data_IF_179233533276
#
_entry.id   IF_179233533276
#
_cell.length_a   1.000
_cell.length_b   1.000
_cell.length_c   1.000
_cell.angle_alpha   90.00
_cell.angle_beta   90.00
_cell.angle_gamma   90.00
#
_symmetry.space_group_name_H-M   'P 1'
#
loop_
_entity.id
_entity.type
_entity.pdbx_description
1 polymer ?
#
# COMPACT_ATOMS: atom_id res chain seq x y z
N UNK A 1 15.09 -16.02 -6.16
CA UNK A 1 13.52 -15.47 -6.43
C UNK A 1 12.67 -15.74 -5.52
N UNK A 2 12.06 -17.05 -5.34
CA UNK A 2 11.43 -16.77 -4.68
C UNK A 2 11.41 -15.89 -2.91
N UNK A 3 12.58 -16.63 -2.34
CA UNK A 3 13.16 -15.93 -1.38
C UNK A 3 13.09 -15.16 -1.08
N UNK A 4 13.85 -14.25 -2.02
CA UNK A 4 13.50 -12.72 -2.52
C UNK A 4 12.56 -12.61 -1.96
N UNK A 5 11.63 -12.35 -2.61
CA UNK A 5 10.22 -11.74 -2.69
C UNK A 5 9.22 -12.32 -1.47
N UNK A 6 9.47 -13.86 -0.89
CA UNK A 6 9.25 -13.95 0.52
C UNK A 6 9.82 -12.72 1.29
N UNK A 7 11.32 -12.62 1.58
CA UNK A 7 11.74 -12.11 2.87
C UNK A 7 11.54 -10.41 2.10
N UNK A 8 11.25 -9.84 1.08
CA UNK A 8 10.96 -8.30 1.10
C UNK A 8 9.84 -8.22 1.28
N UNK A 9 8.36 -9.11 0.77
CA UNK A 9 6.99 -8.77 1.31
C UNK A 9 6.87 -9.31 2.44
N UNK A 10 7.46 -9.48 3.42
CA UNK A 10 7.58 -9.64 4.94
C UNK A 10 8.21 -8.59 5.33
N UNK A 11 9.45 -8.01 4.89
CA UNK A 11 10.14 -6.89 6.04
C UNK A 11 9.18 -5.46 5.27
N UNK A 12 9.00 -5.67 4.50
CA UNK A 12 7.86 -4.69 3.84
C UNK A 12 6.75 -4.04 4.48
N UNK A 13 5.85 -5.36 4.42
CA UNK A 13 5.12 -5.35 4.81
C UNK A 13 4.53 -4.47 6.79
N UNK A 14 5.96 -5.08 7.51
CA UNK A 14 5.97 -4.61 8.86
C UNK A 14 6.58 -3.11 9.01
N UNK A 15 7.65 -2.93 7.92
CA UNK A 15 8.09 -0.96 7.94
C UNK A 15 6.93 -0.48 7.38
N UNK A 16 6.38 -0.73 6.43
CA UNK A 16 5.27 -0.27 6.14
C UNK A 16 3.89 0.02 7.27
N UNK A 17 3.45 -1.08 8.15
CA UNK A 17 2.38 -1.07 9.33
C UNK A 17 3.40 -0.37 10.56
N UNK A 18 4.51 0.04 10.26
CA UNK A 18 5.47 0.71 11.50
C UNK A 18 5.29 1.64 11.10
N UNK A 19 5.54 2.52 9.61
CA UNK A 19 4.90 3.96 9.15
C UNK A 19 4.01 4.07 9.78
N UNK A 20 2.44 2.91 9.27
CA UNK A 20 1.46 3.55 10.17
C UNK A 20 0.95 4.43 11.43
N UNK A 21 2.26 3.99 12.42
CA UNK A 21 2.03 4.06 13.35
C UNK A 21 2.06 5.26 13.76
N UNK A 22 1.10 5.95 14.63
CA UNK A 22 0.62 7.59 15.28
C UNK A 22 2.17 8.58 14.94
N UNK A 23 2.83 8.02 16.09
CA UNK A 23 3.67 8.78 16.09
C UNK A 23 5.03 9.30 15.52
N UNK A 24 4.76 8.63 13.53
CA UNK A 24 5.77 9.07 12.89
C UNK A 24 4.60 8.91 11.63
N UNK A 25 3.39 8.48 11.40
CA UNK A 25 2.56 8.57 10.14
C UNK A 25 2.44 10.18 10.10
N UNK A 26 1.85 10.70 10.53
CA UNK A 26 1.80 12.30 10.59
C UNK A 26 2.86 12.88 8.96
N UNK A 27 4.52 12.69 9.96
CA UNK A 27 5.30 13.73 9.14
C UNK A 27 6.27 12.29 7.77
N UNK A 28 6.37 11.15 8.18
CA UNK A 28 6.98 10.51 7.09
C UNK A 28 6.01 10.42 6.04
N UNK A 29 4.86 9.14 6.52
CA UNK A 29 3.82 8.56 5.44
C UNK A 29 2.71 9.21 5.25
N UNK A 30 2.25 9.96 5.63
CA UNK A 30 1.01 11.27 5.12
C UNK A 30 0.98 11.52 4.07
N UNK A 31 2.38 12.10 3.57
CA UNK A 31 2.57 12.63 2.57
C UNK A 31 2.65 12.07 1.29
N UNK A 32 2.55 10.57 1.43
CA UNK A 32 2.28 9.61 0.39
C UNK A 32 0.58 9.38 0.91
N UNK A 33 0.30 8.99 1.75
CA UNK A 33 -1.45 9.25 1.72
C UNK A 33 -2.29 10.45 1.18
N UNK A 34 -1.51 11.51 0.62
CA UNK A 34 -2.01 11.94 -0.16
C UNK A 34 -2.92 11.89 -1.44
N UNK A 35 -2.71 11.15 -2.15
CA UNK A 35 -3.15 10.38 -3.09
C UNK A 35 -4.37 9.49 -2.67
N UNK A 36 -5.40 9.63 -2.16
CA UNK A 36 -6.16 8.70 -1.92
C UNK A 36 -6.67 7.29 -3.36
N UNK A 37 -6.92 8.46 -4.83
CA UNK A 37 -7.35 7.38 -5.71
C UNK A 37 -5.41 7.55 -5.73
N UNK A 38 -4.86 6.53 -6.00
CA UNK A 38 -3.74 6.77 -6.85
C UNK A 38 -3.52 6.90 -8.04
N UNK A 39 -2.03 7.15 -8.81
CA UNK A 39 -1.61 6.80 -9.79
C UNK A 39 -0.22 6.54 -10.06
N UNK A 40 0.66 6.13 -10.85
CA UNK A 40 1.34 5.91 -11.31
C UNK A 40 2.38 6.32 -10.66
N UNK A 41 2.59 8.29 -10.96
CA UNK A 41 3.03 9.52 -9.75
C UNK A 41 3.25 9.05 -8.12
N UNK A 42 2.40 8.63 -7.74
CA UNK A 42 2.21 8.49 -6.35
C UNK A 42 2.86 7.31 -5.49
N UNK A 43 3.39 6.70 -6.55
CA UNK A 43 4.15 5.24 -6.25
C UNK A 43 5.35 5.53 -5.85
N UNK A 44 5.95 6.60 -6.44
CA UNK A 44 7.27 7.28 -5.55
C UNK A 44 7.24 8.39 -5.14
N UNK A 45 6.02 9.24 -5.05
CA UNK A 45 6.05 10.56 -3.97
C UNK A 45 6.09 10.65 -2.61
N UNK A 46 6.92 9.71 -2.32
CA UNK A 46 7.62 9.33 -0.52
C UNK A 46 8.08 10.56 -0.11
N UNK A 47 7.94 10.90 1.52
CA UNK A 47 9.20 11.37 2.11
C UNK A 47 9.94 10.41 2.09
N UNK A 48 11.63 11.53 1.63
CA UNK A 48 12.68 10.28 1.83
C UNK A 48 13.03 9.33 2.51
N UNK A 49 12.92 9.67 3.94
CA UNK A 49 12.82 8.68 4.80
C UNK A 49 11.90 7.23 4.67
N UNK A 50 10.71 7.20 4.28
CA UNK A 50 10.08 6.42 4.11
C UNK A 50 10.25 6.38 2.62
N UNK A 51 10.48 6.23 1.70
CA UNK A 51 10.83 5.27 0.68
C UNK A 51 12.69 4.56 0.56
N UNK A 52 13.26 5.29 1.82
CA UNK A 52 14.48 4.62 1.94
C UNK A 52 14.01 3.32 3.06
N UNK A 53 13.00 3.53 4.01
CA UNK A 53 13.16 2.62 5.05
C UNK A 53 11.99 1.59 4.26
N UNK A 54 11.20 1.47 3.15
CA UNK A 54 10.36 0.49 2.47
C UNK A 54 11.40 0.43 1.54
N UNK A 55 12.29 0.49 1.22
CA UNK A 55 13.08 0.17 -0.09
C UNK A 55 14.16 -0.47 0.34
N UNK A 56 15.09 -0.40 1.95
CA UNK A 56 16.09 -1.44 2.66
C UNK A 56 16.29 -2.48 2.53
N UNK A 57 14.82 -3.27 2.64
CA UNK A 57 14.77 -5.07 2.13
C UNK A 57 15.20 -5.54 1.09
N UNK A 58 15.00 -4.77 -0.08
CA UNK A 58 15.42 -5.22 -0.92
C UNK A 58 17.49 -4.95 -1.36
N UNK A 59 17.62 -4.08 -0.76
CA UNK A 59 19.21 -3.64 -0.71
C UNK A 59 20.15 -4.63 0.57
N UNK A 60 19.10 -5.38 1.47
CA UNK A 60 20.09 -5.41 2.70
C UNK A 60 20.04 -7.26 2.34
N UNK A 61 18.97 -7.71 1.39
CA UNK A 61 18.93 -9.28 1.02
C UNK A 61 19.85 -9.68 0.34
N UNK A 62 20.67 -9.21 -0.06
CA UNK A 62 22.06 -9.86 -0.72
C UNK A 62 22.67 -9.35 -0.11
N UNK A 63 23.64 -8.70 1.26
CA UNK A 63 24.32 -8.97 2.45
C UNK A 63 24.20 -10.46 3.29
N UNK A 64 22.90 -10.95 3.17
CA UNK A 64 21.96 -11.93 4.33
C UNK A 64 22.06 -13.36 3.81
N UNK A 65 21.81 -13.09 2.07
CA UNK A 65 21.80 -14.77 1.18
C UNK A 65 22.09 -14.41 -0.39
N UNK A 66 23.22 -15.57 -0.59
CA UNK A 66 23.34 -15.08 -1.73
C UNK A 66 22.91 -14.78 -3.03
N UNK A 67 23.22 -14.33 -3.57
CA UNK A 67 22.06 -13.65 -5.13
C UNK A 67 23.59 -13.04 -5.73
N UNK A 68 23.07 -13.59 -6.66
CA UNK A 68 23.64 -12.84 -8.05
C UNK A 68 23.65 -11.69 -9.06
N UNK A 69 24.91 -10.52 -9.14
CA UNK A 69 24.26 -9.41 -9.26
C UNK A 69 23.41 -9.40 -10.45
N UNK A 70 23.36 -9.87 -11.53
CA UNK A 70 22.35 -9.77 -12.74
C UNK A 70 20.80 -10.36 -12.36
N UNK A 71 20.57 -11.33 -11.20
CA UNK A 71 19.62 -11.38 -10.88
C UNK A 71 18.96 -10.11 -9.67
N UNK A 72 19.83 -9.80 -8.68
CA UNK A 72 19.65 -8.60 -8.42
C UNK A 72 19.07 -7.52 -9.19
N UNK A 73 19.90 -6.75 -9.86
CA UNK A 73 19.63 -6.08 -10.68
C UNK A 73 17.83 -6.49 -11.74
N UNK A 74 17.50 -7.51 -12.11
CA UNK A 74 16.52 -7.66 -12.90
C UNK A 74 15.17 -7.88 -11.60
N UNK A 75 15.65 -8.44 -10.44
CA UNK A 75 14.94 -7.75 -9.42
C UNK A 75 14.29 -6.95 -9.04
N UNK A 76 15.48 -5.91 -8.93
CA UNK A 76 15.11 -4.20 -8.56
C UNK A 76 14.31 -3.70 -9.83
N UNK A 77 14.48 -3.95 -11.34
CA UNK A 77 13.89 -3.45 -12.23
C UNK A 77 12.36 -4.02 -12.10
N UNK A 78 11.98 -5.30 -11.74
CA UNK A 78 11.00 -5.63 -11.58
C UNK A 78 10.11 -5.40 -10.08
N UNK A 79 10.79 -4.64 -9.09
CA UNK A 79 10.62 -3.89 -7.90
C UNK A 79 10.05 -2.94 -8.28
N UNK A 80 10.42 -1.90 -9.18
CA UNK A 80 10.25 -0.76 -9.41
C UNK A 80 8.76 -1.37 -10.69
N UNK A 81 8.67 -1.83 -11.70
CA UNK A 81 7.52 -2.45 -12.33
C UNK A 81 6.61 -2.46 -11.29
N UNK A 82 6.53 -3.86 -10.47
CA UNK A 82 5.37 -3.67 -9.60
C UNK A 82 4.83 -2.39 -8.42
N UNK A 83 6.10 -1.61 -8.04
CA UNK A 83 5.79 -0.74 -7.22
C UNK A 83 4.74 0.33 -8.02
N UNK A 84 5.14 0.62 -9.31
CA UNK A 84 4.14 1.45 -10.29
C UNK A 84 2.62 0.59 -10.30
N UNK A 85 3.01 -0.92 -10.88
CA UNK A 85 1.26 -1.28 -11.09
C UNK A 85 0.65 -1.88 -9.87
N UNK A 86 1.20 -1.54 -8.62
CA UNK A 86 -0.06 -1.62 -7.56
C UNK A 86 -0.84 -0.16 -7.30
N UNK A 87 -0.14 1.09 -8.05
CA UNK A 87 -0.84 2.55 -8.05
C UNK A 87 -1.30 3.17 -9.13
N UNK A 88 -1.31 2.09 -10.42
CA UNK A 88 -1.77 2.48 -11.68
C UNK A 88 -3.61 2.75 -11.91
N UNK A 89 -3.87 2.15 -10.96
CA UNK A 89 -5.60 2.25 -10.75
C UNK A 89 -6.10 1.13 -11.45
N UNK A 90 -5.38 0.10 -11.83
CA UNK A 90 -5.82 -1.27 -13.34
C UNK A 90 -6.29 -1.92 -11.97
N UNK A 91 -7.03 -2.48 -11.36
CA UNK A 91 -7.80 -3.29 -10.65
C UNK A 91 -8.16 -4.82 -11.21
N UNK A 92 -7.51 -5.04 -12.01
CA UNK A 92 -7.47 -6.22 -13.11
C UNK A 92 -6.61 -6.84 -12.51
N UNK A 93 -7.01 -8.17 -11.77
CA UNK A 93 -6.43 -9.14 -11.46
C UNK A 93 -7.14 -10.61 -11.65
N UNK A 94 -6.49 -11.90 -12.07
CA UNK A 94 -7.52 -12.94 -12.30
C UNK A 94 -7.65 -13.72 -11.23
N UNK A 95 -8.82 -13.53 -11.20
CA UNK A 95 -10.03 -14.25 -10.23
C UNK A 95 -9.45 -15.45 -9.21
N UNK A 96 -8.08 -16.29 -9.64
CA UNK A 96 -8.34 -17.51 -8.61
C UNK A 96 -6.62 -16.21 -7.88
N UNK A 97 -6.09 -15.49 -8.03
CA UNK A 97 -5.19 -14.51 -7.64
C UNK A 97 -5.85 -13.70 -6.74
N UNK A 98 -6.46 -12.79 -7.11
CA UNK A 98 -7.16 -11.94 -6.30
C UNK A 98 -6.94 -12.18 -4.75
N UNK A 99 -7.35 -13.03 -3.97
CA UNK A 99 -7.23 -13.77 -2.69
C UNK A 99 -5.36 -13.66 -2.11
N UNK A 100 -4.95 -13.82 -3.17
CA UNK A 100 -3.30 -14.16 -3.13
C UNK A 100 -2.69 -13.08 -3.41
N UNK A 101 -2.89 -11.75 -4.34
CA UNK A 101 -1.93 -11.04 -4.57
C UNK A 101 -2.56 -9.50 -4.34
N UNK A 102 -1.34 -8.73 -3.45
CA UNK A 102 -1.84 -7.65 -3.53
C UNK A 102 -1.92 -6.45 -4.55
N UNK A 103 -2.40 -6.60 -5.28
CA UNK A 103 -2.68 -5.88 -6.12
C UNK A 103 -3.47 -4.16 -5.92
N UNK A 104 -3.00 -3.19 -7.32
CA UNK A 104 -3.71 -2.01 -7.31
C UNK A 104 -5.12 -1.80 -6.64
N UNK A 105 -6.17 -2.60 -6.78
CA UNK A 105 -7.62 -2.69 -5.99
C UNK A 105 -7.48 -2.66 -4.59
N UNK A 106 -6.27 -3.31 -4.14
CA UNK A 106 -5.98 -3.51 -2.17
C UNK A 106 -4.90 -2.10 -2.00
N UNK A 107 -4.32 -1.83 -2.44
CA UNK A 107 -3.40 -0.42 -2.50
C UNK A 107 -4.57 0.52 -2.56
N UNK A 108 -5.34 0.99 -3.40
CA UNK A 108 -5.92 2.00 -3.41
C UNK A 108 -7.20 1.96 -1.79
N UNK A 109 -7.65 0.83 -1.71
CA UNK A 109 -8.20 0.99 -0.50
C UNK A 109 -7.14 0.89 0.65
N UNK A 110 -6.14 0.83 0.88
CA UNK A 110 -5.08 1.28 1.59
C UNK A 110 -4.84 2.64 2.07
N UNK A 111 -4.43 3.24 0.75
CA UNK A 111 -4.71 4.39 0.72
C UNK A 111 -6.01 5.37 1.29
N UNK A 112 -7.29 4.76 0.97
CA UNK A 112 -8.41 4.93 1.11
C UNK A 112 -8.40 4.94 2.84
N UNK A 113 -8.53 3.78 3.20
CA UNK A 113 -8.72 3.60 4.91
C UNK A 113 -7.36 3.55 5.87
N UNK A 114 -6.39 3.44 5.28
CA UNK A 114 -4.89 3.97 6.51
C UNK A 114 -4.62 2.15 7.32
N UNK A 115 -5.44 1.80 7.83
CA UNK A 115 -5.56 0.65 8.57
C UNK A 115 -5.61 -0.88 7.85
N UNK A 116 -5.14 -0.89 6.26
CA UNK A 116 -5.97 -2.47 5.95
C UNK A 116 -4.51 -2.58 4.67
N UNK A 117 -4.46 -3.94 4.38
CA UNK A 117 -3.66 -4.10 3.27
C UNK A 117 -2.39 -3.85 2.87
N UNK A 118 -1.11 -3.41 3.93
CA UNK A 118 0.09 -3.56 3.82
C UNK A 118 0.79 -4.48 2.89
N UNK A 119 0.80 -5.13 2.77
CA UNK A 119 1.57 -6.21 2.14
C UNK A 119 2.32 -5.31 0.33
N UNK A 120 3.36 -5.76 0.05
CA UNK A 120 3.89 -5.27 -1.06
C UNK A 120 3.44 -6.10 -1.85
N UNK A 121 3.38 -7.75 -2.43
CA UNK A 121 3.28 -8.07 -3.25
C UNK A 121 1.97 -9.47 -2.85
N UNK A 122 1.77 -9.73 -1.55
CA UNK A 122 0.69 -10.83 -1.05
C UNK A 122 0.16 -10.20 -0.51
N UNK A 123 -1.20 -10.59 0.09
CA UNK A 123 -1.87 -11.29 1.10
C UNK A 123 -1.57 -11.36 1.99
N UNK A 124 -0.64 -12.30 1.93
CA UNK A 124 -0.19 -13.53 2.94
C UNK A 124 -0.28 -12.60 4.55
N UNK A 125 0.88 -11.80 4.59
CA UNK A 125 1.26 -10.99 5.80
C UNK A 125 0.43 -10.17 6.35
N UNK A 126 -0.86 -9.70 5.44
CA UNK A 126 -2.07 -8.87 5.66
C UNK A 126 -2.80 -9.74 6.67
N UNK A 127 -2.93 -11.34 5.71
CA UNK A 127 -3.69 -11.96 6.86
C UNK A 127 -3.08 -12.24 8.11
N UNK A 128 -2.14 -13.26 8.05
CA UNK A 128 -1.17 -13.26 9.37
C UNK A 128 -1.29 -12.03 10.33
N UNK A 129 -1.18 -10.97 10.02
CA UNK A 129 -1.40 -10.14 11.11
C UNK A 129 -2.57 -8.72 11.21
N UNK A 130 -3.81 -9.62 10.70
CA UNK A 130 -4.91 -8.86 10.70
C UNK A 130 -5.43 -7.77 9.80
N UNK A 131 -4.88 -7.39 9.09
CA UNK A 131 -4.96 -6.13 8.38
C UNK A 131 -5.86 -6.25 6.53
N UNK A 132 -5.61 -7.89 6.76
CA UNK A 132 -6.53 -7.57 5.51
C UNK A 132 -7.67 -7.46 5.09
N UNK A 133 -8.27 -6.96 4.38
CA UNK A 133 -9.52 -6.04 3.83
C UNK A 133 -9.76 -6.76 2.49
N UNK A 134 -10.84 -6.98 1.85
CA UNK A 134 -11.51 -7.26 0.77
C UNK A 134 -11.64 -6.13 -0.20
N UNK A 135 -10.93 -6.10 -1.36
CA UNK A 135 -11.03 -4.81 -2.15
C UNK A 135 -12.44 -4.22 -2.21
N UNK A 136 -12.76 -3.24 -1.81
CA UNK A 136 -14.14 -2.35 -2.77
C UNK A 136 -14.57 -2.25 -3.86
N UNK A 137 -13.03 -2.09 -4.69
CA UNK A 137 -13.37 -2.19 -6.11
C UNK A 137 -13.78 -3.48 -6.58
N UNK A 138 -13.41 -4.85 -5.57
CA UNK A 138 -13.99 -6.15 -6.24
C UNK A 138 -15.17 -6.84 -6.06
N UNK A 139 -15.67 -5.69 -5.11
CA UNK A 139 -17.14 -6.10 -4.90
C UNK A 139 -17.76 -5.24 -5.28
N UNK A 140 -17.28 -4.28 -6.51
CA UNK A 140 -18.24 -3.00 -7.78
C UNK A 140 -18.54 -2.09 -6.61
N UNK A 141 -18.04 -1.60 -5.78
CA UNK A 141 -17.33 -0.11 -5.30
C UNK A 141 -16.50 0.39 -5.70
N UNK A 142 -16.91 1.22 -6.71
CA UNK A 142 -15.63 2.11 -7.46
C UNK A 142 -14.73 3.40 -6.53
N UNK A 143 -13.26 3.51 -6.26
CA UNK A 143 -12.82 4.25 -5.40
C UNK A 143 -12.96 5.41 -5.99
N UNK A 144 -13.52 6.06 -6.64
CA UNK A 144 -14.14 7.73 -6.73
C UNK A 144 -15.41 7.64 -6.03
N UNK A 145 -16.54 6.79 -5.92
CA UNK A 145 -17.83 6.86 -5.15
C UNK A 145 -17.21 6.41 -3.38
N UNK A 146 -16.87 5.83 -3.61
CA UNK A 146 -15.94 5.96 -2.13
C UNK A 146 -15.43 7.40 -1.70
N UNK A 147 -14.51 8.05 -2.35
CA UNK A 147 -14.01 8.99 -2.03
C UNK A 147 -15.18 10.49 -1.44
N UNK A 148 -16.33 10.18 -2.54
CA UNK A 148 -17.52 11.21 -2.65
C UNK A 148 -18.01 11.06 -1.19
N UNK A 149 -18.73 9.74 -1.09
CA UNK A 149 -19.57 9.03 0.30
C UNK A 149 -18.40 9.67 1.43
N UNK A 150 -17.48 9.43 1.47
CA UNK A 150 -16.08 9.79 2.76
C UNK A 150 -16.35 11.20 2.59
N UNK A 151 -16.26 12.17 1.73
CA UNK A 151 -16.41 13.76 1.64
C UNK A 151 -18.02 13.94 2.00
N UNK A 152 -18.83 13.41 1.88
CA UNK A 152 -19.97 13.92 2.17
C UNK A 152 -20.43 13.76 3.67
N UNK A 153 -19.74 12.25 4.26
CA UNK A 153 -20.33 11.83 5.64
C UNK A 153 -19.21 12.88 6.29
N UNK A 154 -18.35 13.99 6.02
CA UNK A 154 -17.19 14.44 6.73
C UNK A 154 -17.97 15.59 6.82
N UNK A 155 -18.42 16.47 5.41
CA UNK A 155 -19.70 17.98 5.54
C UNK A 155 -20.43 17.59 6.85
N UNK A 156 -21.26 16.22 6.44
CA UNK A 156 -22.74 15.86 7.61
C UNK A 156 -21.90 16.20 8.64
N UNK A 157 -20.85 15.87 9.33
CA UNK A 157 -20.43 15.51 10.52
C UNK A 157 -19.83 17.16 11.12
N UNK A 158 -19.20 17.75 10.25
CA UNK A 158 -19.28 19.24 10.52
C UNK A 158 -20.05 20.03 10.56
N UNK A 159 -21.33 20.12 9.62
CA UNK A 159 -22.35 20.57 10.19
C UNK A 159 -23.26 20.37 11.26
N UNK A 160 -23.20 19.03 11.37
CA UNK A 160 -24.38 18.77 12.39
C UNK A 160 -23.36 19.26 14.07
N UNK A 161 -22.18 19.21 14.32
CA UNK A 161 -21.20 19.66 15.02
C UNK A 161 -21.89 21.30 15.22
N UNK A 162 -22.09 22.09 13.99
CA UNK A 162 -22.36 23.49 14.00
C UNK A 162 -23.47 23.60 14.34
N UNK A 163 -25.06 23.06 14.48
CA UNK A 163 -25.99 23.17 14.64
C UNK A 163 -25.81 22.27 15.77
N UNK A 164 -25.31 21.81 17.03
CA UNK A 164 -25.55 21.35 18.23
C UNK A 164 -24.92 22.61 19.07
N UNK A 165 -23.53 23.24 18.85
CA UNK A 165 -23.17 24.80 19.35
C UNK A 165 -23.96 25.86 19.49
N UNK A 166 -24.84 26.30 18.79
CA UNK A 166 -25.98 26.83 19.29
C UNK A 166 -27.25 26.88 19.77
#
# INVERSE_FOLDING_TARGET
>A
MFSFLFFTDMAIYWIHRFLHHKLIYKTIHKPHHKWKVTTPFASHAFHPIDGFMQSLPYHIYPFIFPLHKVTYLGLYIFVNIWTVSIHDGDYRVPKFLESIINGAAHHTDHHLYFDYNYGQYFTLWDKIGGSYKNPSALEGNGPHDLCRKMEAKKDHQENGIDKKSN
#
